data_IF_685058336802
#
_entry.id   IF_685058336802
#
_cell.length_a   1.000
_cell.length_b   1.000
_cell.length_c   1.000
_cell.angle_alpha   90.00
_cell.angle_beta   90.00
_cell.angle_gamma   90.00
#
_symmetry.space_group_name_H-M   'P 1'
#
loop_
_entity.id
_entity.type
_entity.pdbx_description
1 polymer ?
#
# COMPACT_ATOMS: atom_id res chain seq x y z
N UNK A 1 -5.73 0.38 18.55
CA UNK A 1 -5.74 -1.01 17.98
C UNK A 1 -4.27 -1.25 17.90
N UNK A 2 -4.10 -2.94 18.28
CA UNK A 2 -3.08 -3.39 18.01
C UNK A 2 -2.45 -3.71 17.03
N UNK A 3 -1.22 -3.49 16.21
CA UNK A 3 -0.89 -3.70 14.50
C UNK A 3 -1.16 -5.30 14.76
N UNK A 4 -0.90 -6.00 15.42
CA UNK A 4 -1.28 -7.93 15.73
C UNK A 4 -2.66 -8.13 15.22
N UNK A 5 -3.76 -6.88 15.20
CA UNK A 5 -5.26 -7.66 14.91
C UNK A 5 -5.47 -7.03 13.88
N UNK A 6 -4.58 -7.03 12.81
CA UNK A 6 -5.35 -6.64 11.34
C UNK A 6 -3.91 -7.09 10.24
N UNK A 7 -4.30 -7.49 9.19
CA UNK A 7 -3.23 -8.01 8.30
C UNK A 7 -3.48 -7.16 7.23
N UNK A 8 -2.58 -6.87 6.32
CA UNK A 8 -2.79 -5.99 4.96
C UNK A 8 -1.63 -6.53 3.79
N UNK A 9 -2.18 -6.61 2.50
CA UNK A 9 -1.09 -7.06 1.76
C UNK A 9 -1.68 -6.12 0.31
N UNK A 10 -1.02 -5.46 -0.19
CA UNK A 10 -0.97 -4.82 -1.54
C UNK A 10 -0.33 -4.98 -3.01
N UNK A 11 -1.10 -5.19 -3.71
CA UNK A 11 -0.87 -5.52 -5.42
C UNK A 11 -0.98 -4.01 -5.71
N UNK A 12 0.22 -3.64 -6.67
CA UNK A 12 0.18 -2.51 -7.79
C UNK A 12 -0.42 -3.31 -9.44
N UNK A 13 -1.73 -2.79 -9.61
CA UNK A 13 -2.48 -2.77 -10.66
C UNK A 13 -1.99 -2.53 -11.74
N UNK A 14 -1.61 -0.78 -11.65
CA UNK A 14 -0.83 -0.02 -13.14
C UNK A 14 0.25 -0.02 -12.36
N UNK A 15 1.06 0.48 -13.58
CA UNK A 15 2.58 0.92 -13.07
C UNK A 15 2.32 2.28 -12.43
N UNK A 16 3.50 2.12 -11.66
CA UNK A 16 3.82 3.53 -10.99
C UNK A 16 4.35 4.89 -11.52
N UNK A 17 3.88 5.83 -12.00
CA UNK A 17 3.98 6.84 -12.80
C UNK A 17 4.55 7.90 -11.79
N UNK A 18 5.46 8.95 -11.91
CA UNK A 18 5.62 9.83 -10.51
C UNK A 18 5.33 10.83 -11.69
N UNK A 19 5.41 12.04 -11.33
CA UNK A 19 4.78 13.60 -12.08
C UNK A 19 5.16 14.55 -10.78
N UNK A 20 5.93 15.35 -11.20
CA UNK A 20 6.19 16.41 -10.22
C UNK A 20 6.07 17.48 -11.14
N UNK A 21 4.75 18.60 -9.86
CA UNK A 21 4.54 19.95 -10.80
C UNK A 21 4.14 20.93 -9.11
N UNK A 22 4.70 21.92 -9.29
CA UNK A 22 4.70 23.48 -8.47
C UNK A 22 3.68 23.57 -7.60
N UNK A 23 2.93 23.41 -6.60
CA UNK A 23 2.07 24.07 -6.32
C UNK A 23 2.40 25.71 -5.44
N UNK A 24 1.04 26.30 -5.66
CA UNK A 24 0.80 27.71 -4.95
C UNK A 24 0.37 27.54 -3.92
N UNK A 25 0.69 27.68 -3.14
CA UNK A 25 0.53 27.06 -1.56
C UNK A 25 0.03 28.81 -1.00
N UNK A 26 -0.65 29.46 -0.35
CA UNK A 26 -0.72 30.79 0.57
C UNK A 26 -0.61 30.03 1.94
N UNK A 27 0.47 31.08 2.19
CA UNK A 27 0.37 31.33 4.17
C UNK A 27 -0.53 31.23 5.04
N UNK A 28 -1.07 30.76 5.56
CA UNK A 28 -2.39 30.46 6.48
C UNK A 28 -1.90 30.61 7.77
N UNK A 29 -0.88 31.30 8.02
CA UNK A 29 -0.63 31.37 9.50
C UNK A 29 -0.63 32.86 10.48
N UNK A 30 -0.98 33.94 9.32
CA UNK A 30 -1.36 35.38 9.47
C UNK A 30 -2.79 35.15 9.58
N UNK A 31 -3.48 35.91 7.91
CA UNK A 31 -4.93 36.18 7.62
C UNK A 31 -4.70 35.15 6.00
N UNK A 32 -5.83 34.48 6.79
CA UNK A 32 -6.27 33.58 5.15
C UNK A 32 -6.86 34.60 4.31
N UNK A 33 -7.61 35.33 4.58
CA UNK A 33 -8.21 36.70 3.59
C UNK A 33 -7.46 37.69 2.58
N UNK A 34 -5.54 38.30 3.35
CA UNK A 34 -5.21 38.66 3.01
C UNK A 34 -3.71 37.91 2.29
N UNK A 35 -3.68 37.65 1.24
CA UNK A 35 -2.53 37.05 0.27
C UNK A 35 -1.73 38.10 0.28
N UNK A 36 -0.41 37.68 1.54
CA UNK A 36 0.72 38.76 1.11
C UNK A 36 1.69 37.98 0.61
N UNK A 37 1.85 36.71 0.81
CA UNK A 37 3.25 35.77 0.38
C UNK A 37 2.79 34.49 -0.36
N UNK A 38 3.08 33.89 -1.66
CA UNK A 38 2.97 32.76 -2.17
C UNK A 38 3.62 31.58 -2.02
N UNK A 39 3.83 30.21 -1.26
CA UNK A 39 5.25 29.42 -0.95
C UNK A 39 5.06 28.57 -2.12
N UNK A 40 5.95 28.04 -3.22
CA UNK A 40 6.00 27.40 -4.37
C UNK A 40 6.69 26.74 -3.91
N UNK A 41 5.86 25.19 -3.95
CA UNK A 41 6.52 23.84 -3.14
C UNK A 41 6.26 22.59 -4.37
N UNK A 42 7.45 22.26 -4.72
CA UNK A 42 7.49 21.37 -5.80
C UNK A 42 7.56 19.72 -5.38
N UNK A 43 5.91 19.69 -5.48
CA UNK A 43 4.91 18.43 -4.98
C UNK A 43 5.26 17.03 -6.02
N UNK A 44 5.63 15.60 -5.60
CA UNK A 44 5.47 15.07 -6.30
C UNK A 44 4.53 13.88 -6.14
N UNK A 45 3.73 13.64 -7.40
CA UNK A 45 2.22 12.58 -7.15
C UNK A 45 2.59 11.31 -8.13
N UNK A 46 1.81 10.32 -7.61
CA UNK A 46 1.38 9.29 -8.65
C UNK A 46 0.30 9.67 -9.51
N UNK A 47 0.41 9.03 -10.88
CA UNK A 47 -0.42 9.72 -12.11
C UNK A 47 -1.00 8.05 -11.74
N UNK A 48 -2.51 7.75 -11.98
CA UNK A 48 -3.50 7.52 -12.40
C UNK A 48 -3.15 6.20 -11.88
N UNK A 49 -2.67 5.75 -10.62
CA UNK A 49 -2.58 5.07 -9.79
C UNK A 49 -3.48 3.95 -9.10
N UNK A 50 -3.56 2.48 -9.45
CA UNK A 50 -4.51 1.76 -8.80
C UNK A 50 -4.17 0.41 -8.26
N UNK A 51 -4.29 0.15 -7.23
CA UNK A 51 -4.08 -1.06 -6.01
C UNK A 51 -4.89 -2.09 -5.58
N UNK A 52 -5.24 -3.12 -5.75
CA UNK A 52 -5.41 -4.08 -5.14
C UNK A 52 -5.06 -3.93 -3.58
N UNK A 53 -6.03 -4.28 -2.63
CA UNK A 53 -5.33 -4.47 -1.23
C UNK A 53 -6.33 -5.64 -0.65
N UNK A 54 -5.74 -6.86 -0.34
CA UNK A 54 -6.21 -7.50 0.35
C UNK A 54 -6.07 -7.23 2.11
N UNK A 55 -7.33 -6.85 2.83
CA UNK A 55 -7.54 -6.82 4.41
C UNK A 55 -8.28 -8.16 5.12
N UNK A 56 -7.51 -8.31 6.25
CA UNK A 56 -7.63 -9.32 7.16
C UNK A 56 -8.25 -8.54 8.62
N UNK A 57 -8.63 -9.23 9.90
CA UNK A 57 -8.65 -8.89 11.14
C UNK A 57 -8.90 -9.05 11.76
N UNK A 58 -9.25 -9.63 13.02
CA UNK A 58 -9.04 -10.90 13.93
C UNK A 58 -10.56 -10.30 14.67
N UNK A 59 -10.91 -9.40 15.04
CA UNK A 59 -12.23 -8.47 15.32
C UNK A 59 -13.51 -8.89 14.35
N UNK A 60 -14.39 -10.13 14.45
CA UNK A 60 -15.30 -10.25 13.73
C UNK A 60 -16.34 -9.12 12.74
N UNK A 61 -16.52 -7.67 14.13
CA UNK A 61 -17.44 -6.92 14.02
C UNK A 61 -17.05 -5.86 13.15
N UNK A 62 -15.65 -5.65 13.43
CA UNK A 62 -15.00 -4.91 12.12
C UNK A 62 -14.96 -5.22 10.98
N UNK A 63 -14.95 -6.56 10.93
CA UNK A 63 -14.70 -7.27 9.64
C UNK A 63 -15.94 -6.98 8.99
N UNK A 64 -16.36 -7.35 9.27
CA UNK A 64 -17.93 -7.51 8.71
C UNK A 64 -18.66 -5.92 8.10
N UNK A 65 -18.60 -5.21 9.17
CA UNK A 65 -18.93 -3.59 8.75
C UNK A 65 -18.12 -3.24 7.91
N UNK A 66 -17.17 -3.46 7.61
CA UNK A 66 -15.96 -3.25 7.04
C UNK A 66 -16.83 -3.99 5.04
N UNK A 67 -16.85 -4.82 5.31
CA UNK A 67 -17.43 -5.77 4.32
C UNK A 67 -18.32 -5.28 3.93
N UNK A 68 -19.87 -5.09 5.06
CA UNK A 68 -20.96 -4.33 3.94
C UNK A 68 -20.85 -3.06 3.59
N UNK A 69 -19.88 -1.90 4.38
CA UNK A 69 -19.45 -0.50 3.46
C UNK A 69 -18.74 -0.72 2.12
N UNK A 70 -18.08 -1.81 1.96
CA UNK A 70 -17.23 -1.62 0.80
C UNK A 70 -18.48 -2.44 0.09
N UNK A 71 -19.25 -3.27 -0.36
CA UNK A 71 -20.07 -3.81 -1.00
C UNK A 71 -21.31 -3.29 -1.30
N UNK A 72 -21.56 -2.54 -0.77
CA UNK A 72 -22.62 -1.21 -0.80
C UNK A 72 -22.01 -0.05 -1.48
N UNK A 73 -20.56 0.09 -1.49
CA UNK A 73 -19.88 1.03 -1.65
C UNK A 73 -20.25 2.75 -0.97
N UNK A 74 -20.10 2.36 0.16
CA UNK A 74 -20.13 3.33 1.36
C UNK A 74 -18.76 3.28 1.88
N UNK A 75 -18.90 4.58 2.36
CA UNK A 75 -17.41 5.75 2.71
C UNK A 75 -18.36 6.32 4.04
N UNK A 76 -17.85 6.18 5.11
CA UNK A 76 -17.96 7.47 6.33
C UNK A 76 -17.31 8.69 6.30
N UNK A 77 -16.01 8.95 5.38
CA UNK A 77 -15.55 9.82 4.99
C UNK A 77 -15.16 9.67 3.28
N UNK A 78 -14.89 10.76 2.73
CA UNK A 78 -14.10 10.59 1.32
C UNK A 78 -13.30 9.97 1.41
N UNK A 79 -13.07 9.10 0.60
CA UNK A 79 -11.60 7.93 0.09
C UNK A 79 -10.68 8.89 -0.33
N UNK A 80 -9.06 8.95 -0.68
CA UNK A 80 -8.34 9.85 -0.68
C UNK A 80 -6.56 8.84 -0.82
N UNK A 81 -6.35 9.24 -1.70
CA UNK A 81 -4.92 8.28 -1.71
C UNK A 81 -3.56 9.28 -0.95
N UNK A 82 -3.64 9.44 0.41
CA UNK A 82 -2.43 10.59 1.28
C UNK A 82 -3.01 11.82 1.26
N UNK A 83 -3.53 12.50 0.45
CA UNK A 83 -3.47 13.66 0.53
C UNK A 83 -5.36 14.16 0.11
N UNK A 84 -5.81 15.06 0.99
CA UNK A 84 -7.43 15.16 0.52
C UNK A 84 -7.56 15.82 -0.79
N UNK A 85 -7.25 16.38 -1.23
CA UNK A 85 -7.23 16.31 -2.82
C UNK A 85 -7.14 15.30 -3.71
N UNK A 86 -6.00 14.24 -3.68
CA UNK A 86 -6.68 13.21 -4.59
C UNK A 86 -7.50 11.78 -4.08
N UNK A 87 -8.94 12.92 -4.45
CA UNK A 87 -9.81 11.38 -4.58
C UNK A 87 -10.10 10.03 -5.16
N UNK A 88 -10.79 9.19 -4.30
CA UNK A 88 -9.77 7.91 -4.81
C UNK A 88 -11.42 7.73 -4.91
N UNK A 89 -11.51 6.55 -6.50
CA UNK A 89 -12.55 5.57 -5.94
C UNK A 89 -12.29 4.23 -5.50
N UNK A 90 -13.10 3.18 -5.32
CA UNK A 90 -13.16 2.19 -4.52
C UNK A 90 -13.96 0.88 -5.38
N UNK A 91 -13.47 -0.28 -4.99
CA UNK A 91 -14.47 -1.48 -5.90
C UNK A 91 -14.45 -2.27 -4.92
N UNK A 92 -15.38 -2.68 -4.61
CA UNK A 92 -15.12 -4.25 -3.65
C UNK A 92 -15.27 -5.78 -4.34
N UNK A 93 -13.99 -6.53 -4.22
CA UNK A 93 -13.78 -7.42 -5.52
C UNK A 93 -13.90 -8.88 -4.74
N UNK A 94 -14.81 -9.01 -3.69
CA UNK A 94 -14.96 -10.07 -2.73
C UNK A 94 -13.85 -10.44 -2.04
N UNK A 95 -15.01 -11.57 -1.21
CA UNK A 95 -13.94 -12.05 -0.17
C UNK A 95 -13.45 -13.75 -1.09
N UNK A 96 -12.09 -13.78 -0.29
CA UNK A 96 -11.19 -14.95 -0.09
C UNK A 96 -10.81 -15.51 0.78
N UNK A 97 -10.63 -17.11 0.43
CA UNK A 97 -9.83 -17.62 1.46
C UNK A 97 -8.55 -17.66 1.13
N UNK A 98 -7.84 -18.03 1.88
CA UNK A 98 -6.10 -17.57 1.79
C UNK A 98 -5.90 -18.86 2.38
N UNK A 99 -4.66 -19.68 1.75
CA UNK A 99 -3.84 -20.73 2.39
C UNK A 99 -2.66 -20.35 2.51
N UNK A 100 -2.07 -21.13 3.60
CA UNK A 100 -0.61 -20.39 4.01
C UNK A 100 0.42 -21.46 3.36
N UNK A 101 1.44 -21.02 2.27
CA UNK A 101 2.43 -21.90 1.88
C UNK A 101 3.55 -22.16 2.66
N UNK A 102 4.13 -23.03 2.68
CA UNK A 102 5.19 -23.67 3.07
C UNK A 102 6.17 -22.77 2.25
N UNK A 103 7.49 -22.28 3.29
CA UNK A 103 8.44 -21.30 2.91
C UNK A 103 9.44 -22.25 1.68
N UNK A 104 9.24 -22.04 0.63
CA UNK A 104 10.23 -22.29 -0.95
C UNK A 104 11.34 -20.98 -0.86
N UNK A 105 12.01 -21.98 -1.75
CA UNK A 105 13.32 -21.50 -2.30
C UNK A 105 12.80 -20.20 -2.80
N UNK A 106 11.98 -20.14 -3.77
CA UNK A 106 11.72 -19.39 -4.69
C UNK A 106 10.11 -19.50 -5.43
N UNK A 107 9.73 -18.10 -4.87
CA UNK A 107 7.96 -18.13 -5.11
C UNK A 107 7.68 -16.89 -6.07
N UNK A 108 6.99 -16.94 -7.04
CA UNK A 108 6.18 -15.45 -7.71
C UNK A 108 5.42 -15.28 -6.22
N UNK A 109 5.90 -13.90 -5.99
CA UNK A 109 4.79 -12.84 -5.55
C UNK A 109 4.08 -11.68 -6.16
N UNK A 110 2.91 -11.88 -5.83
CA UNK A 110 2.78 -10.65 -6.56
C UNK A 110 1.70 -9.36 -5.63
N UNK A 111 1.92 -9.33 -4.73
CA UNK A 111 1.73 -8.30 -3.87
C UNK A 111 3.52 -7.29 -3.37
N UNK A 112 3.83 -6.50 -2.78
CA UNK A 112 4.74 -5.41 -2.86
C UNK A 112 5.11 -6.45 -1.32
N UNK A 113 6.31 -6.53 -1.58
CA UNK A 113 7.18 -7.44 0.24
C UNK A 113 7.71 -6.37 0.82
N UNK A 114 7.53 -6.39 1.97
CA UNK A 114 8.58 -6.10 3.17
C UNK A 114 9.66 -6.64 3.32
N UNK A 115 10.85 -6.06 3.19
CA UNK A 115 12.09 -6.89 3.91
C UNK A 115 12.28 -7.97 4.48
N UNK A 116 11.70 -7.43 5.98
CA UNK A 116 11.68 -8.42 6.96
C UNK A 116 11.12 -9.62 6.47
N UNK A 117 10.38 -9.68 5.65
CA UNK A 117 9.68 -11.13 5.36
C UNK A 117 10.55 -11.82 4.07
N UNK A 118 11.89 -11.06 3.40
CA UNK A 118 12.82 -12.23 2.85
C UNK A 118 13.44 -13.04 3.44
N UNK A 119 13.95 -14.22 3.66
CA UNK A 119 14.58 -15.21 4.25
C UNK A 119 16.01 -14.70 4.03
N UNK A 120 17.05 -14.21 3.36
CA UNK A 120 18.10 -13.72 2.67
C UNK A 120 18.39 -12.44 1.96
N UNK A 121 19.22 -12.06 1.97
CA UNK A 121 19.54 -10.99 1.32
C UNK A 121 19.81 -11.12 -0.75
N UNK A 122 19.54 -12.75 -0.61
CA UNK A 122 19.94 -13.33 -1.99
C UNK A 122 18.56 -13.63 -2.91
N UNK A 123 17.10 -13.39 -1.87
CA UNK A 123 16.25 -13.93 -2.33
C UNK A 123 15.73 -13.41 -3.56
N UNK A 124 15.88 -12.27 -3.98
CA UNK A 124 15.02 -11.48 -4.84
C UNK A 124 15.84 -11.83 -6.05
N UNK A 125 15.33 -12.27 -7.15
CA UNK A 125 15.65 -13.10 -8.26
C UNK A 125 15.44 -11.73 -9.15
N UNK A 126 16.70 -11.25 -10.09
CA UNK A 126 16.83 -9.71 -10.94
C UNK A 126 16.61 -10.31 -12.45
N UNK A 127 15.20 -10.15 -12.91
CA UNK A 127 14.72 -10.69 -14.00
C UNK A 127 15.28 -9.82 -15.42
N UNK A 128 15.57 -10.28 -16.58
CA UNK A 128 15.59 -9.67 -17.40
C UNK A 128 14.84 -8.37 -17.76
N UNK A 129 14.51 -7.00 -17.89
CA UNK A 129 13.63 -6.34 -18.16
C UNK A 129 11.97 -6.20 -17.05
N UNK A 130 12.67 -6.75 -15.46
CA UNK A 130 11.99 -5.99 -14.46
C UNK A 130 12.56 -4.74 -13.81
N UNK A 131 11.82 -3.80 -13.31
CA UNK A 131 12.26 -2.77 -12.37
C UNK A 131 12.34 -3.12 -10.99
N UNK A 132 13.23 -3.39 -10.16
CA UNK A 132 12.43 -3.54 -8.97
C UNK A 132 12.62 -2.59 -8.47
N UNK A 133 11.87 -1.61 -6.96
CA UNK A 133 12.54 -0.85 -6.38
C UNK A 133 12.40 -1.07 -5.39
N UNK A 134 13.63 -0.47 -4.33
CA UNK A 134 13.54 -0.73 -2.83
C UNK A 134 13.01 0.76 -2.38
N UNK A 135 12.13 1.10 -1.44
CA UNK A 135 11.77 2.24 -0.76
C UNK A 135 12.28 2.06 1.23
N UNK A 136 11.89 3.10 1.67
CA UNK A 136 11.88 3.20 3.49
C UNK A 136 10.36 4.10 3.32
N UNK A 137 9.72 3.25 4.21
CA UNK A 137 8.13 3.41 4.14
C UNK A 137 7.89 3.69 5.92
N UNK A 138 7.45 4.62 6.53
CA UNK A 138 6.67 4.64 7.60
C UNK A 138 5.24 3.18 7.47
N UNK A 139 5.63 2.61 8.21
CA UNK A 139 4.44 1.13 8.46
C UNK A 139 3.84 1.23 9.82
N UNK A 140 4.04 1.98 10.50
CA UNK A 140 3.35 1.93 11.73
C UNK A 140 3.46 3.51 12.12
N UNK A 141 2.72 4.10 12.68
CA UNK A 141 2.31 5.59 13.33
C UNK A 141 1.62 5.34 14.52
N UNK A 142 1.77 6.16 15.77
CA UNK A 142 0.42 6.42 16.69
C UNK A 142 -0.42 7.46 16.31
N UNK A 143 -1.31 7.68 17.11
CA UNK A 143 -2.50 8.94 16.69
C UNK A 143 -1.71 9.60 16.60
N UNK A 144 -1.21 10.33 17.26
CA UNK A 144 -0.48 11.64 17.27
C UNK A 144 0.51 11.84 15.65
N UNK A 145 0.33 10.89 15.06
CA UNK A 145 0.73 10.99 13.67
C UNK A 145 2.89 10.67 13.83
N UNK A 146 3.42 10.19 14.99
CA UNK A 146 4.19 9.89 15.35
C UNK A 146 5.07 8.40 14.86
N UNK A 147 6.27 8.13 14.06
CA UNK A 147 6.45 7.06 13.16
C UNK A 147 6.79 6.67 14.39
N UNK A 148 6.46 5.30 14.62
CA UNK A 148 7.05 4.38 15.69
C UNK A 148 8.02 2.73 14.60
N UNK A 149 7.30 2.47 13.76
CA UNK A 149 8.17 1.77 12.76
C UNK A 149 8.08 1.81 11.72
N UNK A 150 9.71 1.79 10.92
CA UNK A 150 9.92 2.50 9.36
C UNK A 150 10.19 0.74 9.11
N UNK A 151 10.06 0.48 7.57
CA UNK A 151 10.39 -0.86 6.68
C UNK A 151 11.11 -0.30 5.68
N UNK A 152 11.92 -1.33 5.24
CA UNK A 152 12.44 -1.17 3.99
C UNK A 152 11.22 -2.39 2.58
N UNK A 153 10.51 -1.82 1.40
CA UNK A 153 9.56 -2.32 0.90
C UNK A 153 10.00 -2.53 -0.45
N UNK A 154 9.54 -3.83 -1.01
CA UNK A 154 10.39 -3.97 -2.42
C UNK A 154 8.83 -4.01 -3.25
N UNK A 155 8.92 -3.35 -4.25
CA UNK A 155 8.33 -3.62 -5.28
C UNK A 155 8.31 -3.59 -6.76
N UNK A 156 8.21 -4.04 -8.14
CA UNK A 156 8.03 -3.74 -9.57
C UNK A 156 7.56 -2.98 -10.00
N UNK A 157 8.38 -1.92 -10.52
CA UNK A 157 7.60 -0.04 -10.59
C UNK A 157 6.24 -0.76 -12.07
N UNK A 158 6.16 -1.97 -12.94
CA UNK A 158 5.21 -2.18 -13.67
C UNK A 158 3.85 -2.68 -12.99
N UNK A 159 3.99 -3.10 -11.47
CA UNK A 159 3.15 -4.42 -10.80
C UNK A 159 3.73 -5.65 -11.27
N UNK A 160 4.50 -5.99 -11.73
CA UNK A 160 4.80 -7.29 -12.22
C UNK A 160 5.07 -8.04 -10.94
N UNK A 161 4.91 -9.53 -10.91
CA UNK A 161 5.28 -10.15 -9.84
C UNK A 161 6.85 -10.63 -9.82
N UNK A 162 7.27 -10.60 -8.52
CA UNK A 162 8.83 -10.53 -8.47
C UNK A 162 8.82 -12.17 -7.85
N UNK A 163 9.96 -12.61 -7.96
CA UNK A 163 10.39 -14.20 -7.79
C UNK A 163 11.40 -14.17 -6.71
N UNK A 164 10.96 -14.74 -5.71
CA UNK A 164 11.62 -14.43 -4.39
C UNK A 164 11.26 -15.49 -3.29
N UNK A 165 12.24 -15.58 -2.44
CA UNK A 165 12.32 -16.48 -1.71
C UNK A 165 11.80 -15.38 0.00
N UNK A 166 10.61 -15.99 0.45
CA UNK A 166 9.73 -15.16 1.45
C UNK A 166 9.59 -16.14 2.71
N UNK A 167 9.24 -15.28 3.54
CA UNK A 167 8.38 -16.26 5.31
C UNK A 167 7.02 -15.48 4.84
N UNK A 168 6.38 -16.91 5.38
CA UNK A 168 4.63 -16.35 5.18
C UNK A 168 3.83 -15.92 4.35
N UNK A 169 4.16 -16.68 2.71
CA UNK A 169 3.66 -16.74 1.77
C UNK A 169 2.25 -17.09 1.96
N UNK A 170 0.89 -16.20 1.66
CA UNK A 170 0.03 -16.53 1.58
C UNK A 170 -0.73 -16.84 -0.04
N UNK A 171 -1.40 -17.96 -0.28
CA UNK A 171 -2.41 -17.83 -1.88
C UNK A 171 -3.53 -17.76 -1.61
N UNK A 172 -4.18 -16.11 -2.63
CA UNK A 172 -5.73 -16.71 -2.33
C UNK A 172 -6.10 -17.82 -3.19
N UNK A 173 -7.59 -17.90 -3.18
CA UNK A 173 -8.39 -18.85 -4.50
C UNK A 173 -7.77 -18.81 -5.69
N UNK A 174 -7.55 -17.42 -5.90
CA UNK A 174 -7.06 -17.07 -7.18
C UNK A 174 -6.00 -17.28 -7.58
N UNK A 175 -5.16 -17.61 -7.33
CA UNK A 175 -3.80 -18.32 -7.61
C UNK A 175 -2.10 -17.05 -6.89
N UNK A 176 -3.23 -16.07 -6.91
CA UNK A 176 -2.48 -14.67 -7.01
C UNK A 176 -1.28 -14.99 -5.21
N UNK A 177 -0.25 -14.80 -5.09
CA UNK A 177 0.54 -15.13 -3.82
C UNK A 177 1.39 -13.74 -3.37
N UNK A 178 0.70 -13.92 -2.09
CA UNK A 178 0.71 -12.46 -1.68
C UNK A 178 1.45 -12.37 0.28
N UNK A 179 1.98 -11.47 0.38
CA UNK A 179 2.88 -11.44 1.76
C UNK A 179 2.29 -10.27 2.65
N UNK A 180 2.00 -10.58 3.70
CA UNK A 180 1.28 -9.36 4.33
C UNK A 180 1.84 -8.70 5.16
N UNK A 181 1.71 -7.39 5.92
CA UNK A 181 2.57 -6.71 6.87
C UNK A 181 1.42 -6.73 8.53
#
# INVERSE_FOLDING_TARGET
MNPSDYHVAICLINPVNKVRWTQNLIDTKRHFWKIHNRTQIRTEFLKNPRFKIYFSHNDQEIHDRLRENLAAHKSYYTVSLGLSELLADFEYCGEHTISSLSDQKQQIVNSVIPCSALQDDTSVEFENGKEIFKINYPVEMTPERVVTRREDVLFERRGLPITCSVKGLYQTENGENVVFF
#
